data_IF_691620916247
#
_entry.id   IF_691620916247
#
_cell.length_a   1.000
_cell.length_b   1.000
_cell.length_c   1.000
_cell.angle_alpha   90.00
_cell.angle_beta   90.00
_cell.angle_gamma   90.00
#
_symmetry.space_group_name_H-M   'P 1'
#
loop_
_entity.id
_entity.type
_entity.pdbx_description
1 polymer ?
#
# COMPACT_ATOMS: atom_id res chain seq x y z
N UNK A 1 -17.68 21.05 18.79
CA UNK A 1 -17.13 20.31 19.72
C UNK A 1 -16.47 21.53 20.85
N UNK A 2 -16.30 21.63 22.13
CA UNK A 2 -14.95 22.27 22.70
C UNK A 2 -13.87 21.47 22.47
N UNK A 3 -13.20 22.12 22.44
CA UNK A 3 -11.62 21.50 22.10
C UNK A 3 -10.86 22.09 23.70
N UNK A 4 -11.01 20.77 24.60
CA UNK A 4 -10.00 21.16 26.27
C UNK A 4 -8.35 21.49 25.85
N UNK A 5 -7.68 22.60 25.62
CA UNK A 5 -6.59 22.75 25.04
C UNK A 5 -6.07 22.18 27.05
N UNK A 6 -5.17 20.78 26.56
CA UNK A 6 -4.12 19.87 27.11
C UNK A 6 -3.01 20.42 27.11
N UNK A 7 -2.67 21.17 28.29
CA UNK A 7 -1.68 22.10 28.41
C UNK A 7 -0.32 20.57 29.26
N UNK A 8 0.18 19.59 28.29
CA UNK A 8 1.46 19.48 29.10
C UNK A 8 3.20 19.80 28.66
N UNK A 9 3.40 19.94 29.42
CA UNK A 9 5.05 20.60 29.52
C UNK A 9 5.77 19.88 28.97
N UNK A 10 6.24 19.77 27.62
CA UNK A 10 7.16 19.25 27.40
C UNK A 10 7.63 18.84 25.47
N UNK A 11 8.01 20.22 25.03
CA UNK A 11 8.68 19.68 23.97
C UNK A 11 8.15 19.12 22.69
N UNK A 12 7.06 18.78 22.26
CA UNK A 12 6.18 18.72 21.63
C UNK A 12 6.22 19.12 20.34
N UNK A 13 6.30 18.99 19.82
CA UNK A 13 6.54 19.34 17.73
C UNK A 13 4.43 19.53 17.79
N UNK A 14 4.11 21.16 17.70
CA UNK A 14 2.68 21.27 17.58
C UNK A 14 2.40 21.20 15.70
N UNK A 15 2.64 19.09 15.46
CA UNK A 15 2.38 18.84 14.19
C UNK A 15 0.71 19.19 14.64
N UNK A 16 0.31 20.96 14.10
CA UNK A 16 -1.06 21.08 14.01
C UNK A 16 -1.55 20.24 11.98
N UNK A 17 -1.78 19.25 12.75
CA UNK A 17 -2.70 18.64 11.48
C UNK A 17 -3.93 19.43 11.59
N UNK A 18 -4.01 20.68 10.74
CA UNK A 18 -4.96 21.35 10.95
C UNK A 18 -6.37 20.10 10.08
N UNK A 19 -6.97 19.93 10.88
CA UNK A 19 -8.14 18.81 10.81
C UNK A 19 -9.26 19.61 9.96
N UNK A 20 -9.24 20.00 8.60
CA UNK A 20 -10.20 20.46 8.28
C UNK A 20 -11.70 20.04 8.57
N UNK A 21 -11.94 20.80 9.40
CA UNK A 21 -14.01 20.18 9.75
C UNK A 21 -14.87 19.95 8.40
N UNK A 22 -15.55 18.87 8.85
CA UNK A 22 -16.65 18.47 7.81
C UNK A 22 -17.23 20.00 6.97
N UNK A 23 -17.74 20.08 6.18
CA UNK A 23 -18.12 21.71 5.67
C UNK A 23 -20.10 21.12 5.58
N UNK A 24 -20.47 22.13 5.78
CA UNK A 24 -21.95 22.62 5.60
C UNK A 24 -22.47 22.21 3.99
N UNK A 25 -23.35 21.15 3.66
CA UNK A 25 -23.76 21.22 2.22
C UNK A 25 -24.05 22.30 1.35
N UNK A 26 -24.59 23.04 2.65
CA UNK A 26 -25.04 24.49 2.13
C UNK A 26 -23.89 25.96 1.03
N UNK A 27 -22.99 25.62 1.46
CA UNK A 27 -21.84 26.09 0.90
C UNK A 27 -21.84 26.70 -0.60
N UNK A 28 -21.38 27.14 -1.45
CA UNK A 28 -21.09 27.53 -2.60
C UNK A 28 -20.05 26.87 -3.02
N UNK A 29 -20.15 25.63 -4.25
CA UNK A 29 -18.89 24.94 -4.56
C UNK A 29 -17.57 25.85 -4.95
N UNK A 30 -16.66 25.13 -4.56
CA UNK A 30 -15.57 25.81 -4.51
C UNK A 30 -15.08 25.90 -6.05
N UNK A 31 -13.96 26.61 -5.86
CA UNK A 31 -13.50 26.56 -7.40
C UNK A 31 -12.62 25.44 -7.37
N UNK A 32 -12.38 24.39 -8.55
CA UNK A 32 -11.29 23.52 -9.36
C UNK A 32 -10.23 24.12 -8.54
N UNK A 33 -9.51 23.00 -7.97
CA UNK A 33 -8.12 23.12 -7.75
C UNK A 33 -7.18 22.99 -8.67
N UNK A 34 -5.93 23.79 -9.13
CA UNK A 34 -5.12 23.98 -9.93
C UNK A 34 -4.53 22.77 -10.26
N UNK A 35 -3.70 22.15 -11.40
CA UNK A 35 -2.99 20.86 -11.32
C UNK A 35 -1.66 21.42 -11.31
N UNK A 36 -0.86 20.78 -10.39
CA UNK A 36 0.81 20.89 -10.63
C UNK A 36 0.93 19.38 -10.47
N UNK A 37 1.90 19.28 -11.96
CA UNK A 37 2.38 18.16 -11.95
C UNK A 37 3.29 17.63 -10.96
N UNK A 38 3.27 17.08 -10.31
CA UNK A 38 4.72 16.42 -9.09
C UNK A 38 6.28 16.01 -9.60
N UNK A 39 5.70 15.35 -11.34
CA UNK A 39 6.77 14.86 -11.94
C UNK A 39 7.65 15.72 -12.83
N UNK A 40 7.11 17.22 -12.68
CA UNK A 40 7.96 17.87 -13.47
C UNK A 40 8.07 19.13 -12.27
N UNK A 41 6.98 19.92 -11.47
CA UNK A 41 7.48 21.14 -10.68
C UNK A 41 6.94 20.77 -8.84
N UNK A 42 8.47 19.57 -8.49
CA UNK A 42 7.73 18.95 -7.27
C UNK A 42 8.30 19.88 -6.16
N UNK A 43 9.08 20.56 -6.93
CA UNK A 43 8.97 21.95 -5.46
C UNK A 43 8.20 22.96 -5.03
N UNK A 44 7.24 22.76 -6.49
CA UNK A 44 6.01 23.88 -6.02
C UNK A 44 5.03 22.70 -5.39
N UNK A 45 4.83 21.82 -6.12
CA UNK A 45 3.79 20.75 -5.73
C UNK A 45 4.03 20.57 -4.06
N UNK A 46 4.86 20.30 -3.58
CA UNK A 46 5.08 20.26 -2.30
C UNK A 46 4.78 21.45 -1.25
N UNK A 47 4.74 22.37 -1.61
CA UNK A 47 3.60 23.64 -1.12
C UNK A 47 2.05 23.46 -1.30
N UNK A 48 1.84 22.73 -2.40
CA UNK A 48 0.63 22.72 -2.71
C UNK A 48 -0.43 21.83 -1.37
N UNK A 49 -1.09 23.00 -0.55
CA UNK A 49 -1.76 22.38 0.85
C UNK A 49 -3.31 22.45 0.17
N UNK A 50 -3.69 21.32 -0.98
CA UNK A 50 -5.04 21.20 -0.82
C UNK A 50 -5.94 20.77 0.19
N UNK A 51 -5.64 20.77 1.10
CA UNK A 51 -6.26 20.87 2.55
C UNK A 51 -6.63 21.95 3.00
N UNK A 52 -5.92 22.96 2.87
CA UNK A 52 -6.91 24.09 3.02
C UNK A 52 -8.14 23.75 2.16
N UNK A 53 -9.15 24.28 2.62
CA UNK A 53 -10.62 23.54 2.35
C UNK A 53 -10.87 24.94 1.13
N UNK A 54 -10.13 25.63 0.34
CA UNK A 54 -10.24 26.43 -0.31
C UNK A 54 -10.62 25.93 -2.08
N UNK A 55 -10.20 24.82 -2.21
CA UNK A 55 -10.28 24.22 -4.02
C UNK A 55 -11.47 22.98 -3.64
N UNK A 56 -11.72 22.50 -4.96
CA UNK A 56 -12.33 21.19 -4.91
C UNK A 56 -11.26 20.69 -6.08
N UNK A 57 -10.50 19.39 -5.49
CA UNK A 57 -9.71 18.65 -6.30
C UNK A 57 -10.56 17.68 -7.28
N UNK A 58 -11.48 16.98 -7.52
CA UNK A 58 -12.49 16.25 -7.61
C UNK A 58 -12.93 17.22 -9.39
N UNK A 59 -12.63 16.28 -10.48
CA UNK A 59 -12.77 17.25 -11.71
C UNK A 59 -12.91 15.76 -12.55
N UNK A 60 -14.34 15.92 -12.92
CA UNK A 60 -14.99 14.61 -13.64
C UNK A 60 -14.28 14.59 -15.42
N UNK A 61 -13.63 13.73 -16.37
CA UNK A 61 -13.38 13.47 -17.94
C UNK A 61 -13.68 14.78 -18.23
N UNK A 62 -15.49 14.84 -18.78
CA UNK A 62 -16.25 15.63 -19.11
C UNK A 62 -15.55 17.11 -18.58
N UNK A 63 -15.61 17.52 -17.93
CA UNK A 63 -15.16 19.19 -17.23
C UNK A 63 -13.94 19.70 -17.96
N UNK A 64 -12.73 18.53 -17.89
CA UNK A 64 -11.54 18.81 -18.06
C UNK A 64 -11.72 19.60 -19.72
N UNK A 65 -10.76 20.76 -19.57
CA UNK A 65 -10.49 21.73 -20.75
C UNK A 65 -9.16 21.67 -21.67
N UNK A 66 -8.01 21.93 -19.92
CA UNK A 66 -6.93 22.00 -20.41
C UNK A 66 -6.51 20.84 -21.08
N UNK A 67 -5.38 20.43 -22.30
CA UNK A 67 -4.83 19.55 -23.13
C UNK A 67 -3.98 18.81 -22.34
N UNK A 68 -3.04 19.27 -21.18
CA UNK A 68 -2.45 18.68 -20.59
C UNK A 68 -2.62 17.82 -19.24
N UNK A 69 -4.23 18.35 -18.78
CA UNK A 69 -4.96 17.60 -17.91
C UNK A 69 -5.76 16.89 -18.39
N UNK A 70 -6.12 16.77 -19.29
CA UNK A 70 -6.51 15.62 -20.25
C UNK A 70 -5.74 14.45 -20.39
N UNK A 71 -4.20 14.71 -20.43
CA UNK A 71 -3.24 13.84 -21.02
C UNK A 71 -2.79 13.48 -19.85
N UNK A 72 -2.63 14.16 -18.83
CA UNK A 72 -2.65 13.71 -17.64
C UNK A 72 -3.62 12.14 -16.81
N UNK A 73 -4.50 12.39 -17.20
CA UNK A 73 -6.11 11.88 -16.65
C UNK A 73 -5.74 10.49 -17.28
N UNK A 74 -5.82 10.60 -18.55
CA UNK A 74 -5.77 9.28 -19.45
C UNK A 74 -4.25 9.02 -18.94
N UNK A 75 -3.25 9.34 -19.21
CA UNK A 75 -2.09 8.66 -18.74
C UNK A 75 -2.06 8.02 -17.53
N UNK A 76 -2.46 8.63 -16.33
CA UNK A 76 -2.69 8.04 -15.15
C UNK A 76 -3.63 6.85 -14.80
N UNK A 77 -4.65 6.77 -16.08
CA UNK A 77 -5.82 6.18 -15.78
C UNK A 77 -5.10 4.41 -16.28
N UNK A 78 -4.29 4.72 -17.79
CA UNK A 78 -3.74 3.58 -18.07
C UNK A 78 -2.87 3.33 -17.59
N UNK A 79 -1.89 3.72 -16.65
CA UNK A 79 -0.85 3.23 -16.13
C UNK A 79 -0.89 2.84 -14.47
N UNK A 80 -1.78 3.38 -13.98
CA UNK A 80 -2.30 3.03 -12.40
C UNK A 80 -3.09 2.72 -12.13
N UNK A 81 -4.27 2.59 -13.47
CA UNK A 81 -5.64 2.38 -13.21
C UNK A 81 -6.62 2.98 -12.35
N UNK A 82 -6.40 4.24 -11.87
CA UNK A 82 -7.43 4.92 -11.27
C UNK A 82 -6.68 6.65 -11.32
N UNK A 83 -7.59 7.60 -11.01
CA UNK A 83 -7.46 9.38 -11.68
C UNK A 83 -5.78 9.53 -10.37
N UNK A 84 -5.09 9.78 -11.55
CA UNK A 84 -3.98 10.33 -11.29
C UNK A 84 -3.87 11.85 -10.87
N UNK A 85 -4.80 12.92 -12.27
CA UNK A 85 -4.91 14.24 -12.50
C UNK A 85 -5.48 14.50 -10.85
N UNK A 86 -6.63 13.74 -9.80
CA UNK A 86 -7.74 13.93 -8.72
C UNK A 86 -6.45 13.71 -8.21
N UNK A 87 -5.40 12.90 -8.04
CA UNK A 87 -4.65 12.38 -6.84
C UNK A 87 -3.33 13.63 -7.04
N UNK A 88 -3.14 14.46 -8.01
CA UNK A 88 -1.97 15.37 -7.69
C UNK A 88 -2.87 17.23 -7.52
N UNK A 89 -4.21 16.75 -7.74
CA UNK A 89 -4.33 18.04 -7.09
C UNK A 89 -4.82 18.09 -5.54
N UNK A 90 -4.94 16.65 -5.22
CA UNK A 90 -4.64 16.44 -3.33
C UNK A 90 -3.59 17.28 -3.14
N UNK A 91 -2.53 17.32 -3.25
CA UNK A 91 -1.26 17.75 -2.99
C UNK A 91 -0.56 16.49 -2.58
N UNK A 92 0.50 16.61 -1.13
CA UNK A 92 1.22 16.07 -0.96
C UNK A 92 0.55 15.48 0.46
N UNK A 93 -0.14 16.55 1.72
CA UNK A 93 -1.02 16.28 2.20
C UNK A 93 -2.39 16.07 2.10
N UNK A 94 -3.03 15.53 2.94
CA UNK A 94 -5.08 15.23 3.17
C UNK A 94 -5.36 15.30 4.28
N UNK A 95 -6.55 15.53 4.86
CA UNK A 95 -7.02 15.11 5.71
C UNK A 95 -8.05 13.57 5.46
N UNK A 96 -7.77 12.55 6.32
CA UNK A 96 -8.16 11.49 6.43
C UNK A 96 -9.12 11.35 7.64
N UNK A 97 -10.18 11.35 7.66
CA UNK A 97 -11.86 10.89 8.96
C UNK A 97 -10.66 9.62 9.25
N UNK A 98 -10.85 9.68 10.48
CA UNK A 98 -11.20 8.15 11.24
C UNK A 98 -11.56 7.02 10.23
N UNK A 99 -10.43 5.91 9.90
CA UNK A 99 -11.05 4.65 9.42
C UNK A 99 -10.86 3.59 10.50
N UNK A 100 -11.08 3.86 11.68
CA UNK A 100 -10.89 2.35 12.23
C UNK A 100 -12.07 2.84 13.50
N UNK A 101 -12.54 1.16 14.06
CA UNK A 101 -13.70 1.34 14.64
C UNK A 101 -13.92 2.26 15.60
N UNK A 102 -15.01 3.00 16.14
CA UNK A 102 -15.30 3.96 17.23
C UNK A 102 -14.49 3.69 18.50
N UNK A 103 -14.96 2.42 19.42
CA UNK A 103 -14.40 2.04 20.20
C UNK A 103 -12.95 1.93 20.21
N UNK A 104 -11.94 1.91 19.48
CA UNK A 104 -10.11 2.16 18.81
C UNK A 104 -10.13 3.50 19.07
N UNK A 105 -10.98 4.82 19.53
CA UNK A 105 -10.78 6.05 19.76
C UNK A 105 -10.00 6.10 21.15
N UNK A 106 -10.68 5.71 21.88
CA UNK A 106 -10.01 5.34 23.57
C UNK A 106 -9.21 4.44 24.11
N UNK A 107 -8.80 3.46 23.40
CA UNK A 107 -8.22 3.10 23.85
C UNK A 107 -6.58 3.35 24.14
N UNK A 108 -6.06 3.58 24.89
CA UNK A 108 -4.56 3.48 25.87
C UNK A 108 -3.39 3.36 25.02
N UNK A 109 -2.52 3.76 24.52
CA UNK A 109 -1.12 3.15 23.68
C UNK A 109 0.00 3.63 24.49
N UNK A 110 -0.26 3.86 25.41
CA UNK A 110 0.91 4.36 26.77
C UNK A 110 1.79 2.96 26.97
N UNK A 111 3.39 3.42 26.72
CA UNK A 111 4.39 2.94 27.62
C UNK A 111 4.77 1.91 26.18
N UNK A 112 4.52 2.13 25.20
CA UNK A 112 5.17 1.64 23.98
C UNK A 112 6.39 1.57 23.94
N UNK A 113 7.19 0.60 23.70
CA UNK A 113 8.96 0.79 23.85
C UNK A 113 8.79 0.40 22.75
N UNK A 114 8.93 -0.78 21.98
CA UNK A 114 8.95 -1.85 20.77
C UNK A 114 9.13 -0.55 19.79
N UNK A 115 10.13 -0.29 18.81
CA UNK A 115 9.83 0.40 17.67
C UNK A 115 9.92 -0.53 16.69
N UNK A 116 9.39 0.19 15.71
CA UNK A 116 9.25 -1.08 14.34
C UNK A 116 9.61 -0.73 12.88
N UNK A 117 10.32 -1.13 12.14
CA UNK A 117 10.47 -0.85 10.43
C UNK A 117 8.94 -0.91 10.01
N UNK A 118 8.83 -0.15 9.02
CA UNK A 118 7.93 -0.57 8.08
C UNK A 118 7.99 -0.18 6.63
N UNK A 119 8.26 -1.53 5.83
CA UNK A 119 8.48 -2.04 4.84
C UNK A 119 7.26 -1.47 3.54
N UNK A 120 7.39 -0.86 2.98
CA UNK A 120 6.46 -0.46 1.50
C UNK A 120 7.08 -1.10 0.57
N UNK A 121 6.62 -2.21 0.13
CA UNK A 121 6.63 -2.40 -1.54
C UNK A 121 5.61 -2.43 -2.66
N UNK A 122 6.32 -1.58 -3.28
CA UNK A 122 5.15 -1.37 -4.85
C UNK A 122 5.95 -1.76 -5.98
N UNK A 123 5.20 -1.01 -7.11
CA UNK A 123 5.97 -1.53 -8.26
C UNK A 123 4.66 -0.89 -8.99
N UNK A 124 4.83 -0.15 -9.87
CA UNK A 124 4.53 0.42 -10.92
C UNK A 124 3.36 1.03 -10.13
N UNK A 125 3.60 2.65 -8.95
CA UNK A 125 2.61 3.36 -8.32
C UNK A 125 3.08 4.45 -8.55
N UNK A 126 2.00 5.66 -8.60
CA UNK A 126 2.36 7.25 -8.79
C UNK A 126 3.08 7.64 -7.48
N UNK A 127 3.87 8.68 -8.31
CA UNK A 127 4.52 9.66 -6.98
C UNK A 127 3.75 10.21 -5.89
N UNK A 128 2.71 10.86 -6.52
CA UNK A 128 1.67 11.81 -5.50
C UNK A 128 0.79 10.88 -4.25
N UNK A 129 1.57 9.68 -5.11
CA UNK A 129 0.50 8.27 -3.74
C UNK A 129 1.56 8.09 -2.35
N UNK A 130 2.65 7.30 -3.34
CA UNK A 130 3.65 7.43 -2.51
C UNK A 130 4.29 8.53 -1.70
N UNK A 131 4.63 9.51 -2.11
CA UNK A 131 4.93 10.46 -1.34
C UNK A 131 3.53 11.15 0.25
N UNK A 132 2.43 10.87 -0.57
CA UNK A 132 0.74 10.94 0.48
C UNK A 132 1.04 10.38 1.77
N UNK A 133 1.82 8.57 1.52
CA UNK A 133 1.43 7.85 1.83
C UNK A 133 2.70 7.68 3.24
N UNK A 134 3.70 8.19 2.42
CA UNK A 134 5.22 8.68 3.19
C UNK A 134 4.86 10.12 4.40
N UNK A 135 4.70 10.51 3.85
CA UNK A 135 4.26 11.98 4.76
C UNK A 135 3.54 11.23 6.12
N UNK A 136 2.09 10.67 5.63
CA UNK A 136 1.39 10.52 6.72
C UNK A 136 2.11 9.22 7.70
N UNK A 137 3.05 8.57 7.32
CA UNK A 137 3.73 7.77 8.19
C UNK A 137 4.84 8.30 8.94
N UNK A 138 5.25 9.54 8.50
CA UNK A 138 6.52 10.66 9.45
C UNK A 138 5.73 11.39 10.38
N UNK A 139 4.38 11.87 9.55
CA UNK A 139 3.41 12.88 10.23
C UNK A 139 2.68 12.12 11.85
N UNK A 140 1.87 10.64 11.20
CA UNK A 140 0.78 10.22 12.38
C UNK A 140 1.91 9.49 13.27
N UNK A 141 3.13 8.69 12.97
CA UNK A 141 3.90 7.86 13.77
C UNK A 141 4.79 8.66 14.47
N UNK A 142 4.63 8.47 15.97
CA UNK A 142 5.68 9.42 17.11
C UNK A 142 6.90 8.67 16.47
N UNK A 143 7.78 9.07 15.92
CA UNK A 143 8.94 9.18 15.72
C UNK A 143 10.24 8.23 16.71
N UNK A 144 9.91 8.31 17.79
CA UNK A 144 10.45 6.77 18.71
C UNK A 144 10.12 5.65 18.96
N UNK A 145 9.15 5.42 17.82
CA UNK A 145 8.24 4.19 17.48
C UNK A 145 8.36 3.64 16.18
N UNK A 146 9.14 4.99 15.82
CA UNK A 146 9.54 4.33 13.43
C UNK A 146 10.88 4.25 13.77
N UNK A 147 11.39 3.19 13.50
CA UNK A 147 13.02 2.69 13.19
C UNK A 147 13.35 3.27 12.33
N UNK A 148 12.43 2.77 10.52
CA UNK A 148 13.02 3.38 9.60
C UNK A 148 11.88 2.69 8.60
N UNK A 149 11.86 3.85 7.45
CA UNK A 149 10.72 3.34 6.52
C UNK A 149 11.85 2.70 5.20
N UNK A 150 11.35 1.17 4.93
CA UNK A 150 12.36 0.92 3.82
C UNK A 150 11.07 1.13 2.88
N UNK A 151 11.65 1.63 1.63
CA UNK A 151 10.69 1.92 0.34
C UNK A 151 11.40 1.32 -0.67
N UNK A 152 10.66 0.00 -1.33
CA UNK A 152 11.03 -1.13 -1.78
C UNK A 152 10.42 -1.00 -3.07
N UNK A 153 11.49 -1.06 -4.46
CA UNK A 153 10.70 -0.87 -5.62
C UNK A 153 10.56 -2.45 -6.14
N UNK A 154 9.71 -3.04 -6.33
CA UNK A 154 9.89 -4.25 -7.07
C UNK A 154 9.68 -4.38 -8.19
N UNK A 155 10.89 -3.50 -8.85
CA UNK A 155 11.27 -3.83 -10.46
C UNK A 155 10.35 -2.71 -11.22
N UNK A 156 10.23 -1.63 -10.68
CA UNK A 156 9.04 -0.77 -11.61
C UNK A 156 9.31 -0.42 -12.57
N UNK A 157 8.64 -0.56 -14.03
CA UNK A 157 8.88 0.49 -15.69
C UNK A 157 9.54 1.63 -15.46
N UNK A 158 10.59 1.42 -16.16
CA UNK A 158 11.42 3.20 -16.67
C UNK A 158 10.56 4.07 -16.55
N UNK A 159 9.51 4.55 -16.92
CA UNK A 159 8.79 5.88 -16.57
C UNK A 159 7.60 6.35 -15.16
N UNK A 160 7.49 4.75 -14.48
CA UNK A 160 7.29 4.75 -13.71
C UNK A 160 8.66 4.80 -12.25
N UNK A 161 9.31 4.52 -12.55
CA UNK A 161 10.48 5.18 -11.31
C UNK A 161 10.77 6.11 -10.56
N UNK A 162 10.22 6.31 -9.79
CA UNK A 162 10.16 7.80 -8.56
C UNK A 162 11.13 8.03 -7.30
N UNK A 163 12.17 7.11 -7.33
CA UNK A 163 12.90 7.12 -6.57
C UNK A 163 13.77 8.78 -6.08
N UNK A 164 14.48 9.25 -7.59
CA UNK A 164 14.81 10.61 -7.26
C UNK A 164 13.83 11.33 -6.86
N UNK A 165 12.83 11.70 -7.36
CA UNK A 165 11.74 12.45 -7.06
C UNK A 165 11.29 12.30 -5.39
N UNK A 166 11.19 11.60 -5.32
CA UNK A 166 10.95 11.49 -3.71
C UNK A 166 11.97 11.66 -2.93
N UNK A 167 13.13 11.27 -3.34
CA UNK A 167 14.35 12.36 -2.59
C UNK A 167 14.38 13.77 -2.29
N UNK A 168 14.23 13.95 -3.70
CA UNK A 168 13.68 15.54 -4.07
C UNK A 168 12.81 16.10 -2.87
N UNK A 169 11.85 15.37 -2.81
CA UNK A 169 10.32 15.58 -1.73
C UNK A 169 11.03 15.67 -0.57
N UNK A 170 11.41 14.72 -0.17
CA UNK A 170 12.17 14.00 1.48
C UNK A 170 13.28 15.57 1.69
N UNK A 171 13.71 16.04 0.58
CA UNK A 171 14.99 17.06 0.58
C UNK A 171 13.92 18.41 1.25
N UNK A 172 12.88 18.41 0.21
CA UNK A 172 12.28 19.80 0.36
C UNK A 172 11.29 20.00 1.70
N UNK A 173 10.85 18.80 2.25
CA UNK A 173 9.72 18.82 3.45
C UNK A 173 10.21 18.36 4.67
N UNK A 174 11.71 18.44 4.14
CA UNK A 174 12.75 17.81 5.90
C UNK A 174 12.38 16.35 6.48
N UNK A 175 12.38 15.18 5.59
CA UNK A 175 12.10 14.23 5.71
C UNK A 175 13.96 13.98 6.76
N UNK A 176 13.16 12.87 8.00
CA UNK A 176 14.47 12.26 8.49
C UNK A 176 15.03 11.11 8.05
N UNK A 177 15.96 11.50 6.97
CA UNK A 177 16.60 10.80 6.01
C UNK A 177 17.17 9.28 6.57
N UNK A 178 17.65 9.63 7.90
CA UNK A 178 18.46 8.50 8.44
C UNK A 178 17.56 7.27 8.90
N UNK A 179 16.38 7.65 8.43
CA UNK A 179 15.12 6.47 8.63
C UNK A 179 14.51 6.15 7.32
N UNK A 180 15.03 6.78 6.12
CA UNK A 180 14.21 6.46 4.74
C UNK A 180 15.28 5.54 4.16
N UNK A 181 15.36 4.20 3.58
CA UNK A 181 15.75 3.39 3.16
C UNK A 181 15.30 3.14 1.75
N UNK A 182 16.03 3.27 0.54
CA UNK A 182 15.15 2.87 -0.43
C UNK A 182 15.71 1.89 -1.43
N UNK A 183 15.32 0.68 -1.12
CA UNK A 183 15.74 -0.02 -2.07
C UNK A 183 15.38 -0.89 -3.58
N UNK A 184 15.80 -1.32 -4.53
CA UNK A 184 15.19 -1.65 -5.79
C UNK A 184 15.61 -3.70 -5.92
N UNK A 185 14.72 -4.31 -6.67
CA UNK A 185 15.23 -5.75 -7.37
C UNK A 185 14.99 -5.34 -8.33
N UNK A 186 16.07 -6.32 -9.36
CA UNK A 186 16.23 -6.51 -10.54
C UNK A 186 15.70 -7.25 -11.11
N UNK A 187 14.56 -7.86 -10.57
CA UNK A 187 13.52 -8.77 -10.82
C UNK A 187 12.28 -8.65 -10.48
N UNK A 188 11.01 -8.73 -11.18
CA UNK A 188 9.61 -8.52 -10.08
C UNK A 188 9.32 -9.87 -9.79
N UNK A 189 9.08 -9.85 -7.97
CA UNK A 189 9.48 -10.46 -7.16
C UNK A 189 7.32 -10.83 -6.46
N UNK A 190 6.79 -9.98 -7.08
CA UNK A 190 5.37 -10.00 -7.10
C UNK A 190 5.01 -10.00 -6.30
N UNK A 191 3.79 -10.38 -5.93
CA UNK A 191 2.93 -10.29 -4.26
C UNK A 191 3.73 -11.01 -2.67
N UNK A 192 3.25 -9.96 -2.11
CA UNK A 192 3.94 -10.25 -0.90
C UNK A 192 4.23 -11.61 -0.42
N UNK A 193 5.14 -12.42 -0.43
CA UNK A 193 4.82 -13.40 -0.17
C UNK A 193 4.09 -13.81 1.12
N UNK A 194 3.04 -14.34 0.78
CA UNK A 194 2.11 -14.92 1.57
C UNK A 194 2.65 -16.50 2.52
N UNK A 195 4.16 -16.57 2.81
CA UNK A 195 4.93 -16.97 3.27
C UNK A 195 5.19 -16.79 5.13
N UNK A 196 4.50 -16.07 5.27
CA UNK A 196 5.42 -15.69 7.01
C UNK A 196 5.15 -16.73 7.57
N UNK A 197 4.04 -17.01 7.63
CA UNK A 197 3.24 -18.14 9.16
C UNK A 197 4.53 -19.51 9.06
N UNK A 198 4.77 -19.84 7.42
CA UNK A 198 5.98 -21.07 7.54
C UNK A 198 6.97 -21.06 7.85
N UNK A 199 7.63 -19.41 7.49
CA UNK A 199 9.10 -18.74 7.33
C UNK A 199 9.19 -18.04 8.74
N UNK A 200 8.38 -17.99 9.85
CA UNK A 200 8.77 -17.25 10.80
C UNK A 200 8.59 -15.91 11.35
N UNK A 201 7.13 -15.22 10.22
CA UNK A 201 6.69 -14.20 10.35
C UNK A 201 4.98 -14.92 10.74
N UNK A 202 4.12 -13.74 10.92
CA UNK A 202 2.70 -13.94 10.92
C UNK A 202 1.57 -12.74 10.46
N UNK A 203 0.42 -13.06 10.45
CA UNK A 203 -0.72 -12.46 9.62
C UNK A 203 -1.22 -12.02 10.41
N UNK A 204 -1.46 -10.74 10.94
CA UNK A 204 -2.58 -10.30 12.58
C UNK A 204 -3.45 -9.54 11.43
N UNK A 205 -4.73 -9.82 11.99
CA UNK A 205 -5.99 -9.11 11.68
C UNK A 205 -6.25 -7.94 13.14
N UNK A 206 -5.94 -6.69 12.67
CA UNK A 206 -5.85 -5.79 13.70
C UNK A 206 -6.64 -4.75 13.59
N UNK A 207 -7.96 -4.97 14.72
CA UNK A 207 -9.29 -4.17 14.10
C UNK A 207 -9.09 -2.59 14.30
N UNK A 208 -8.61 -2.60 14.93
CA UNK A 208 -7.42 -0.70 15.13
C UNK A 208 -6.97 -0.49 14.25
N UNK A 209 -5.95 -0.88 13.25
CA UNK A 209 -5.90 -0.29 12.42
C UNK A 209 -5.91 1.08 11.85
N UNK A 210 -5.21 1.42 11.74
CA UNK A 210 -5.11 3.03 10.90
C UNK A 210 -4.54 3.08 9.55
N UNK A 211 -4.15 2.31 9.24
CA UNK A 211 -3.45 1.60 7.78
C UNK A 211 -4.47 1.52 7.09
N UNK A 212 -4.98 2.56 6.05
CA UNK A 212 -5.88 2.26 4.91
C UNK A 212 -5.50 1.68 3.71
N UNK A 213 -6.23 0.52 2.69
CA UNK A 213 -6.00 0.65 1.27
C UNK A 213 -6.46 0.84 0.11
N UNK A 214 -5.96 1.82 -0.27
CA UNK A 214 -6.71 2.81 -1.92
C UNK A 214 -6.68 1.81 -2.96
N UNK A 215 -7.81 0.95 -3.46
CA UNK A 215 -8.19 0.09 -4.18
C UNK A 215 -7.89 0.70 -5.51
N UNK A 216 -7.26 -0.15 -6.65
CA UNK A 216 -7.34 0.44 -7.81
C UNK A 216 -8.87 -0.11 -8.49
N UNK A 217 -9.24 0.66 -9.52
CA UNK A 217 -10.22 -0.05 -10.48
C UNK A 217 -10.45 -1.04 -11.23
N UNK A 218 -8.77 -1.54 -11.77
CA UNK A 218 -8.27 -2.63 -12.54
C UNK A 218 -6.52 -3.08 -12.04
N UNK A 219 -6.12 -3.93 -12.48
CA UNK A 219 -5.16 -4.54 -12.31
C UNK A 219 -4.16 -3.71 -13.99
N UNK A 220 -3.33 -2.38 -13.78
CA UNK A 220 -2.82 -1.97 -14.35
C UNK A 220 -1.36 -2.97 -15.52
N UNK A 221 -1.46 -4.14 -15.38
CA UNK A 221 -0.71 -4.61 -15.71
C UNK A 221 -1.25 -5.99 -17.10
N UNK A 222 -0.99 -5.79 -18.02
CA UNK A 222 -1.36 -6.90 -18.94
C UNK A 222 -1.01 -8.32 -18.57
N UNK A 223 -2.37 -8.70 -18.37
CA UNK A 223 -2.53 -10.92 -18.35
C UNK A 223 -2.16 -10.91 -19.31
N UNK A 224 -1.47 -12.30 -19.43
CA UNK A 224 -1.37 -12.81 -20.82
C UNK A 224 -2.80 -13.52 -21.46
N UNK A 225 -3.72 -13.21 -22.64
CA UNK A 225 -4.99 -12.97 -22.55
C UNK A 225 -5.27 -14.76 -22.92
N UNK A 226 -3.98 -16.03 -23.25
CA UNK A 226 -4.26 -17.04 -23.46
C UNK A 226 -3.81 -17.94 -21.77
N UNK A 227 -3.59 -17.08 -20.54
CA UNK A 227 -3.81 -17.82 -19.20
C UNK A 227 -4.55 -17.26 -17.95
N UNK A 228 -5.30 -17.67 -17.40
CA UNK A 228 -5.73 -17.79 -16.10
C UNK A 228 -4.83 -17.77 -15.37
N UNK A 229 -4.19 -16.16 -15.06
CA UNK A 229 -3.62 -15.48 -14.47
C UNK A 229 -3.30 -15.64 -12.70
N UNK A 230 -4.80 -15.83 -12.76
CA UNK A 230 -5.34 -16.16 -11.43
C UNK A 230 -5.29 -17.73 -10.82
N UNK A 231 -5.41 -18.60 -11.49
CA UNK A 231 -5.17 -20.14 -11.46
C UNK A 231 -3.74 -20.14 -11.86
N UNK A 232 -2.91 -19.52 -12.70
CA UNK A 232 -1.94 -19.90 -12.87
C UNK A 232 -0.69 -19.88 -11.39
N UNK A 233 -1.16 -18.47 -10.75
CA UNK A 233 -0.46 -17.98 -9.83
C UNK A 233 -0.72 -18.69 -8.63
N UNK A 234 -1.94 -18.91 -8.12
CA UNK A 234 -2.75 -19.90 -7.30
C UNK A 234 -1.92 -21.44 -7.13
N UNK A 235 -1.79 -22.00 -8.81
CA UNK A 235 -1.49 -23.12 -8.52
C UNK A 235 0.50 -22.90 -8.19
N UNK A 236 1.18 -21.81 -8.79
CA UNK A 236 2.26 -21.82 -8.55
C UNK A 236 2.84 -21.37 -6.99
N UNK A 237 1.68 -21.18 -6.36
CA UNK A 237 1.82 -21.11 -5.03
C UNK A 237 1.45 -22.65 -3.96
N UNK A 238 0.42 -22.82 -4.43
CA UNK A 238 0.28 -24.29 -4.27
C UNK A 238 1.49 -25.48 -4.30
N UNK A 239 1.95 -25.69 -4.99
CA UNK A 239 3.17 -26.17 -5.41
C UNK A 239 4.13 -25.70 -4.62
N UNK A 240 4.46 -24.83 -4.20
CA UNK A 240 5.46 -24.33 -3.05
C UNK A 240 5.28 -24.73 -2.13
N UNK A 241 4.11 -24.88 -1.72
CA UNK A 241 3.93 -24.20 -0.11
C UNK A 241 3.08 -24.83 0.53
N UNK A 242 2.00 -26.00 -0.55
CA UNK A 242 0.90 -26.74 0.20
C UNK A 242 1.66 -28.43 0.64
N UNK A 243 3.09 -28.34 0.09
CA UNK A 243 3.78 -30.05 0.05
C UNK A 243 2.61 -30.65 -0.81
N UNK A 244 2.22 -32.56 0.32
CA UNK A 244 1.24 -33.03 -0.70
C UNK A 244 -0.48 -32.48 -0.39
N UNK A 245 -0.68 -31.53 0.06
CA UNK A 245 -1.74 -30.69 0.29
C UNK A 245 -2.63 -30.19 -0.86
N UNK A 246 -1.52 -30.26 -2.01
CA UNK A 246 -1.47 -29.97 -3.39
C UNK A 246 -3.02 -30.25 -4.15
N UNK A 247 -3.12 -31.71 -3.31
CA UNK A 247 -4.47 -32.73 -4.05
C UNK A 247 -5.64 -31.86 -4.12
N UNK A 248 -6.53 -31.38 -2.64
CA UNK A 248 -7.43 -30.49 -2.53
C UNK A 248 -7.20 -29.52 -3.18
N UNK A 249 -6.55 -28.76 -3.95
CA UNK A 249 -6.12 -27.79 -4.82
C UNK A 249 -6.83 -28.42 -6.17
N UNK A 250 -6.68 -29.80 -6.55
CA UNK A 250 -6.42 -30.11 -7.99
C UNK A 250 -7.96 -31.09 -7.62
N UNK A 251 -8.52 -31.31 -6.59
CA UNK A 251 -10.15 -31.74 -6.36
C UNK A 251 -11.02 -30.63 -6.79
N UNK A 252 -10.89 -29.72 -6.16
CA UNK A 252 -11.48 -28.15 -6.45
C UNK A 252 -11.47 -27.37 -8.15
N UNK A 253 -10.19 -27.79 -8.29
CA UNK A 253 -9.62 -26.90 -9.63
C UNK A 253 -9.29 -28.12 -10.47
N UNK A 254 -9.62 -28.96 -11.16
CA UNK A 254 -9.54 -30.00 -11.94
C UNK A 254 -8.53 -30.06 -13.04
N UNK A 255 -9.21 -28.72 -13.75
CA UNK A 255 -8.13 -27.84 -14.74
C UNK A 255 -6.52 -27.54 -14.34
N UNK A 256 -6.33 -27.20 -13.28
CA UNK A 256 -5.26 -27.13 -12.89
C UNK A 256 -3.89 -28.39 -13.01
N UNK A 257 -4.57 -29.57 -12.76
CA UNK A 257 -3.69 -30.27 -13.43
C UNK A 257 -2.49 -30.79 -14.59
N UNK A 258 -3.65 -30.14 -15.34
CA UNK A 258 -3.01 -30.12 -16.71
C UNK A 258 -2.37 -28.92 -17.29
N UNK A 259 -2.33 -27.77 -16.71
CA UNK A 259 -1.60 -26.61 -16.58
C UNK A 259 0.09 -26.60 -16.02
N UNK A 260 0.65 -25.96 -17.04
CA UNK A 260 2.15 -25.47 -16.74
C UNK A 260 2.18 -24.16 -16.18
N UNK A 261 3.02 -24.86 -15.12
CA UNK A 261 3.18 -23.82 -13.75
C UNK A 261 4.69 -22.49 -14.02
N UNK A 262 4.99 -22.94 -15.11
CA UNK A 262 6.68 -22.65 -15.32
C UNK A 262 7.61 -23.13 -14.14
N UNK A 263 8.99 -22.51 -14.29
CA UNK A 263 9.98 -22.86 -13.70
C UNK A 263 9.16 -22.39 -11.84
N UNK A 264 10.02 -23.18 -10.97
CA UNK A 264 9.70 -23.09 -9.42
C UNK A 264 11.07 -22.70 -8.72
N UNK A 265 11.96 -23.80 -9.30
CA UNK A 265 13.48 -23.75 -8.72
C UNK A 265 13.78 -22.59 -7.85
N UNK A 266 14.05 -21.82 -8.03
CA UNK A 266 14.24 -20.54 -7.02
C UNK A 266 13.06 -20.45 -5.80
N UNK A 267 12.19 -20.97 -5.91
CA UNK A 267 10.95 -20.16 -4.48
C UNK A 267 11.08 -21.83 -3.89
N UNK A 268 11.21 -22.81 -4.87
CA UNK A 268 11.60 -24.08 -3.31
C UNK A 268 13.01 -24.12 -3.11
N UNK A 269 13.97 -23.56 -3.65
CA UNK A 269 15.50 -22.84 -2.98
C UNK A 269 14.74 -22.25 -1.90
N UNK A 270 14.17 -21.08 -1.71
CA UNK A 270 13.89 -19.89 -0.98
C UNK A 270 12.98 -20.61 0.40
N UNK A 271 12.34 -21.78 -0.10
CA UNK A 271 12.19 -22.49 1.34
C UNK A 271 12.43 -23.20 1.97
N UNK A 272 13.20 -23.42 1.10
CA UNK A 272 14.83 -24.50 2.08
C UNK A 272 15.52 -23.75 3.08
N UNK A 273 15.79 -22.72 1.69
CA UNK A 273 16.97 -21.85 2.68
C UNK A 273 16.56 -21.23 4.04
N UNK A 274 15.30 -20.44 3.89
CA UNK A 274 14.52 -20.28 5.18
C UNK A 274 14.13 -21.03 6.08
N UNK A 275 14.27 -22.35 5.92
CA UNK A 275 13.66 -23.21 6.64
C UNK A 275 12.68 -23.70 7.45
N UNK A 276 11.59 -23.48 6.57
CA UNK A 276 9.85 -22.75 6.80
C UNK A 276 9.61 -24.53 7.16
N UNK A 277 8.32 -24.10 8.06
CA UNK A 277 8.31 -25.60 8.81
C UNK A 277 6.79 -25.67 7.15
N UNK A 278 6.72 -27.33 7.52
CA UNK A 278 5.83 -28.36 5.90
C UNK A 278 4.23 -27.63 6.49
N UNK A 279 3.61 -27.32 5.30
CA UNK A 279 2.10 -26.91 5.52
C UNK A 279 1.33 -27.63 6.34
N UNK A 280 1.29 -28.67 6.86
CA UNK A 280 0.82 -29.58 8.24
C UNK A 280 0.70 -28.91 9.22
N UNK A 281 1.83 -28.67 9.49
CA UNK A 281 2.19 -27.24 11.25
C UNK A 281 1.43 -26.40 10.76
N UNK A 282 1.65 -25.65 9.45
CA UNK A 282 0.07 -24.87 9.94
C UNK A 282 -1.37 -24.56 9.90
N UNK A 283 -1.82 -25.68 9.39
CA UNK A 283 -3.47 -26.47 9.56
C UNK A 283 -3.15 -26.70 11.35
N UNK A 284 -1.97 -27.65 11.91
CA UNK A 284 -2.08 -28.17 12.92
C UNK A 284 -1.85 -26.80 13.93
N UNK A 285 -1.05 -25.60 14.12
CA UNK A 285 -0.91 -24.74 14.88
C UNK A 285 -1.10 -23.38 14.99
N UNK A 286 -1.66 -23.18 13.62
CA UNK A 286 -2.20 -21.81 12.73
C UNK A 286 -3.61 -21.19 12.55
N UNK A 287 -4.07 -22.42 11.97
CA UNK A 287 -5.63 -22.57 11.55
C UNK A 287 -6.41 -24.06 11.69
N UNK A 288 -6.34 -24.61 12.28
CA UNK A 288 -6.86 -25.99 12.64
C UNK A 288 -8.38 -26.29 11.94
N UNK A 289 -9.29 -25.19 12.14
CA UNK A 289 -10.51 -25.04 11.27
C UNK A 289 -10.51 -25.45 10.09
N UNK A 290 -9.39 -25.05 9.16
CA UNK A 290 -9.19 -25.59 8.03
C UNK A 290 -8.34 -26.77 7.47
N UNK A 291 -8.79 -27.80 8.46
CA UNK A 291 -8.52 -29.03 8.68
C UNK A 291 -9.47 -29.67 7.16
N UNK A 292 -9.02 -30.47 6.01
CA UNK A 292 -9.85 -30.96 5.03
C UNK A 292 -10.72 -31.79 5.67
N UNK A 293 -12.27 -31.60 5.25
CA UNK A 293 -13.11 -32.80 5.50
C UNK A 293 -12.67 -33.88 4.42
N UNK A 294 -12.27 -34.09 3.47
CA UNK A 294 -12.08 -35.17 2.86
C UNK A 294 -10.57 -35.40 3.30
N UNK A 295 -10.56 -36.87 3.41
CA UNK A 295 -9.33 -37.39 3.99
C UNK A 295 -8.54 -37.20 3.25
N UNK A 296 -7.10 -37.45 3.83
CA UNK A 296 -5.69 -37.28 2.90
C UNK A 296 -5.94 -38.48 1.87
N UNK A 297 -6.29 -39.36 2.42
CA UNK A 297 -5.70 -40.63 1.82
C UNK A 297 -7.03 -41.53 0.72
N UNK A 298 -7.98 -40.43 0.75
CA UNK A 298 -8.94 -40.43 -0.51
C UNK A 298 -8.71 -39.45 -1.99
N UNK A 299 -7.39 -38.70 -1.58
CA UNK A 299 -7.31 -37.85 -2.89
C UNK A 299 -5.74 -38.55 -3.62
#
# INVERSE_FOLDING_TARGET
MKCKTAIDQGNRLLITIIISEPRNPESSPLPKCRHIDPYDRIDIWAWNDANSSSCDPITAFSEITDAREKERYKWGYSKFAYNLLVSDKIGPRRYLPPMYHELCSNIPYDGLTMNASIIIIYHNEALSVLIRMLNSIFDRTPSYLLKEVILFDDMSDEDAIVVEKVLQYANIDEWPWEKLIVKRSEKRLGLIRSKMWLCGGSVVVAPCSRVGHVFRNRRPYKTRDDIDTHLFNCLRTVKVWFDDYEKYFYHEHPKAKTMDFGDLTERLNLKKSLNCKPFEWFLREVYPELIPQIKHEEL
#
